data_IF_804409458375
#
_entry.id   IF_804409458375
#
_cell.length_a   1.000
_cell.length_b   1.000
_cell.length_c   1.000
_cell.angle_alpha   90.00
_cell.angle_beta   90.00
_cell.angle_gamma   90.00
#
_symmetry.space_group_name_H-M   'P 1'
#
loop_
_entity.id
_entity.type
_entity.pdbx_description
1 polymer ?
#
# COMPACT_ATOMS: atom_id res chain seq x y z
N UNK A 1 -16.28 -16.35 5.66
CA UNK A 1 -15.03 -15.81 7.00
C UNK A 1 -13.80 -14.95 6.39
N UNK A 2 -13.24 -15.51 5.69
CA UNK A 2 -11.98 -15.42 5.08
C UNK A 2 -11.31 -13.83 4.97
N UNK A 3 -12.06 -12.86 4.25
CA UNK A 3 -12.39 -11.93 3.87
C UNK A 3 -11.72 -10.71 5.10
N UNK A 4 -12.39 -10.60 5.94
CA UNK A 4 -12.42 -10.38 7.33
C UNK A 4 -10.36 -10.44 7.79
N UNK A 5 -9.57 -11.81 7.63
CA UNK A 5 -8.63 -12.11 7.99
C UNK A 5 -7.54 -11.00 7.38
N UNK A 6 -8.14 -11.73 6.15
CA UNK A 6 -7.42 -10.59 5.55
C UNK A 6 -6.86 -8.90 5.23
N UNK A 7 -7.89 -8.69 5.06
CA UNK A 7 -8.48 -7.03 5.93
C UNK A 7 -7.49 -6.78 7.00
N UNK A 8 -7.55 -7.65 8.35
CA UNK A 8 -7.35 -6.66 9.65
C UNK A 8 -5.62 -7.19 9.00
N UNK A 9 -4.80 -8.25 8.44
CA UNK A 9 -3.92 -8.47 8.27
C UNK A 9 -2.86 -7.41 7.03
N UNK A 10 -3.84 -7.01 6.07
CA UNK A 10 -3.58 -5.93 5.46
C UNK A 10 -3.20 -4.61 5.96
N UNK A 11 -4.45 -4.29 6.68
CA UNK A 11 -4.21 -2.88 7.96
C UNK A 11 -3.15 -3.25 8.86
N UNK A 12 -2.45 -4.13 9.21
CA UNK A 12 -1.81 -4.37 10.10
C UNK A 12 -0.04 -4.24 9.49
N UNK A 13 0.08 -4.45 8.14
CA UNK A 13 1.02 -4.57 7.64
C UNK A 13 1.00 -3.14 7.09
N UNK A 14 0.33 -2.43 6.30
CA UNK A 14 -0.01 -1.28 6.59
C UNK A 14 0.62 -0.18 7.11
N UNK A 15 0.07 -0.21 8.88
CA UNK A 15 0.30 0.68 9.81
C UNK A 15 1.64 0.52 10.20
N UNK A 16 2.25 -1.08 9.83
CA UNK A 16 3.79 -1.51 10.11
C UNK A 16 4.78 -0.21 9.01
N UNK A 17 4.03 -0.63 8.22
CA UNK A 17 4.82 0.62 6.59
C UNK A 17 4.61 1.87 7.15
N UNK A 18 4.03 2.50 8.02
CA UNK A 18 3.88 3.74 7.73
C UNK A 18 5.00 3.67 9.33
N UNK A 19 4.76 3.20 10.40
CA UNK A 19 6.11 2.55 11.51
C UNK A 19 6.98 2.95 10.98
N UNK A 20 7.66 1.64 9.96
CA UNK A 20 8.81 2.06 9.18
C UNK A 20 9.48 3.52 8.08
N UNK A 21 8.14 3.89 7.41
CA UNK A 21 8.48 5.40 6.78
C UNK A 21 9.32 6.60 8.21
N UNK A 22 9.02 6.21 9.64
CA UNK A 22 9.07 7.42 10.61
C UNK A 22 10.71 7.15 10.66
N UNK A 23 11.47 6.12 10.30
CA UNK A 23 12.96 6.09 10.13
C UNK A 23 13.74 6.86 9.60
N UNK A 24 14.76 6.92 10.35
CA UNK A 24 16.16 8.29 9.55
C UNK A 24 16.80 7.96 8.41
N UNK A 25 16.75 6.78 8.22
CA UNK A 25 17.74 5.89 7.08
C UNK A 25 16.50 4.99 6.08
N UNK A 26 15.51 5.40 5.90
CA UNK A 26 14.10 4.50 5.67
C UNK A 26 14.50 4.33 3.86
N UNK A 27 14.28 3.17 3.82
CA UNK A 27 14.59 3.02 2.10
C UNK A 27 13.17 3.25 1.28
N UNK A 28 13.40 4.14 0.73
CA UNK A 28 12.50 5.19 -0.15
C UNK A 28 11.53 4.34 -1.38
N UNK A 29 13.22 3.13 -1.67
CA UNK A 29 12.15 2.93 -2.45
C UNK A 29 11.39 1.61 -2.64
N UNK A 30 12.03 1.31 -1.66
CA UNK A 30 11.00 -0.01 -0.81
C UNK A 30 9.44 0.59 -0.46
N UNK A 31 9.51 1.72 0.14
CA UNK A 31 8.22 2.22 0.37
C UNK A 31 7.34 2.52 -0.84
N UNK A 32 7.58 3.19 -1.75
CA UNK A 32 7.06 3.52 -2.84
C UNK A 32 6.68 2.41 -3.42
N UNK A 33 7.58 1.13 -3.88
CA UNK A 33 7.25 -0.01 -3.96
C UNK A 33 6.17 -0.73 -3.71
N UNK A 34 6.38 -0.97 -2.55
CA UNK A 34 5.52 -2.08 -1.95
C UNK A 34 3.87 -1.59 -1.19
N UNK A 35 4.05 0.10 -0.63
CA UNK A 35 2.33 0.82 -0.12
C UNK A 35 1.57 0.56 -1.42
N UNK A 36 1.88 0.85 -2.45
CA UNK A 36 0.55 0.39 -3.67
C UNK A 36 0.26 -0.13 -3.45
N UNK A 37 0.97 -1.74 -3.49
CA UNK A 37 0.87 -3.08 -3.60
C UNK A 37 -0.36 -3.32 -2.62
N UNK A 38 0.36 -3.13 -1.25
CA UNK A 38 -0.53 -3.22 0.23
C UNK A 38 -1.90 -2.57 0.16
N UNK A 39 -1.65 -1.73 -0.34
CA UNK A 39 -3.35 -0.66 -0.22
C UNK A 39 -3.73 -1.52 -1.25
N UNK A 40 -3.90 -1.94 -2.48
CA UNK A 40 -4.04 -2.56 -3.68
C UNK A 40 -5.20 -3.86 -3.22
N UNK A 41 -4.67 -4.44 -1.99
CA UNK A 41 -5.15 -5.82 -1.53
C UNK A 41 -6.04 -5.32 -0.50
N UNK A 42 -6.52 -4.40 -0.15
CA UNK A 42 -7.75 -4.06 0.31
C UNK A 42 -8.75 -3.89 -0.36
N UNK A 43 -10.12 -4.21 0.58
CA UNK A 43 -11.30 -4.58 -0.45
C UNK A 43 -11.86 -3.68 -0.91
N UNK A 44 -12.64 -3.36 -1.98
CA UNK A 44 -13.32 -2.47 -2.96
C UNK A 44 -14.35 -1.67 -2.12
N UNK A 45 -13.94 -0.69 -1.90
CA UNK A 45 -14.58 0.22 -0.69
C UNK A 45 -14.27 1.12 0.40
N UNK A 46 -13.03 0.56 0.63
CA UNK A 46 -12.12 0.84 1.70
C UNK A 46 -11.85 2.29 1.26
N UNK A 47 -11.44 2.67 0.76
CA UNK A 47 -10.99 3.83 -0.02
C UNK A 47 -12.86 4.95 0.24
N UNK A 48 -11.79 6.55 -0.17
CA UNK A 48 -12.91 7.42 -0.48
C UNK A 48 -13.51 7.12 -1.37
N UNK A 49 -15.19 7.67 -1.22
CA UNK A 49 -15.37 7.89 -3.05
C UNK A 49 -14.85 9.02 -4.17
N UNK A 50 -14.71 8.33 -4.74
CA UNK A 50 -13.65 9.27 -5.47
C UNK A 50 -11.80 9.07 -5.59
N UNK A 51 -11.54 7.81 -5.13
CA UNK A 51 -9.96 7.63 -5.59
C UNK A 51 -9.93 6.51 -6.28
N UNK A 52 -9.26 7.18 -7.46
CA UNK A 52 -8.74 6.02 -8.10
C UNK A 52 -7.64 5.36 -7.42
N UNK A 53 -7.32 4.29 -7.44
CA UNK A 53 -6.22 3.60 -6.92
C UNK A 53 -4.94 3.30 -8.17
N UNK A 54 -5.17 3.67 -9.33
CA UNK A 54 -4.29 4.10 -10.58
C UNK A 54 -4.01 5.47 -10.81
N UNK A 55 -4.46 6.17 -9.84
CA UNK A 55 -3.96 8.02 -9.92
C UNK A 55 -2.34 8.08 -8.65
N UNK A 56 -1.61 6.96 -8.71
CA UNK A 56 -0.90 7.23 -7.70
C UNK A 56 0.27 7.16 -8.65
N UNK A 57 1.79 7.91 -8.46
CA UNK A 57 2.55 8.23 -9.70
C UNK A 57 3.03 6.89 -10.63
N UNK A 58 2.73 8.01 -11.87
CA UNK A 58 3.71 6.93 -12.85
C UNK A 58 4.51 6.28 -12.34
N UNK A 59 4.89 5.10 -12.38
CA UNK A 59 6.37 4.58 -12.01
C UNK A 59 6.75 4.48 -13.75
N UNK A 60 8.04 4.83 -14.11
CA UNK A 60 8.43 4.13 -15.15
C UNK A 60 8.47 2.97 -15.01
N UNK A 61 7.62 2.66 -16.39
CA UNK A 61 7.65 0.82 -16.54
C UNK A 61 9.29 0.42 -17.04
N UNK A 62 10.02 0.13 -15.71
CA UNK A 62 11.32 -0.81 -16.28
C UNK A 62 11.29 -1.93 -17.39
N UNK A 63 11.59 -1.64 -18.63
CA UNK A 63 11.61 -2.40 -19.57
C UNK A 63 13.06 -3.30 -19.61
N UNK A 64 12.12 -4.56 -19.23
CA UNK A 64 13.19 -6.06 -19.17
C UNK A 64 12.86 -6.30 -20.41
#
# INVERSE_FOLDING_TARGET
MYEQSDFFRTLRLLSDLIGYSHGRDVDRAFLKAVGPSLAASLPAGTFPPGYDPTSGPRYPRSEW
#
